data_IF_513848304002
#
_entry.id   IF_513848304002
#
_cell.length_a   1.000
_cell.length_b   1.000
_cell.length_c   1.000
_cell.angle_alpha   90.00
_cell.angle_beta   90.00
_cell.angle_gamma   90.00
#
_symmetry.space_group_name_H-M   'P 1'
#
loop_
_entity.id
_entity.type
_entity.pdbx_description
1 polymer ?
#
# COMPACT_ATOMS: atom_id res chain seq x y z
N UNK A 1 -25.78 -44.89 1.33
CA UNK A 1 -24.20 -44.58 1.56
C UNK A 1 -23.72 -43.18 1.58
N UNK A 2 -25.29 -42.72 0.69
CA UNK A 2 -24.68 -41.29 0.33
C UNK A 2 -24.71 -40.24 1.33
N UNK A 3 -25.81 -40.54 2.49
CA UNK A 3 -26.18 -39.89 3.90
C UNK A 3 -25.08 -40.04 4.77
N UNK A 4 -23.77 -40.71 4.66
CA UNK A 4 -23.03 -40.90 5.26
C UNK A 4 -21.90 -40.09 4.80
N UNK A 5 -21.82 -39.90 3.63
CA UNK A 5 -20.78 -39.02 2.64
C UNK A 5 -21.03 -37.56 3.26
N UNK A 6 -22.56 -37.13 2.77
CA UNK A 6 -22.58 -35.76 2.82
C UNK A 6 -22.54 -35.32 4.53
N UNK A 7 -22.97 -36.25 5.20
CA UNK A 7 -22.47 -35.92 6.85
C UNK A 7 -20.83 -35.75 6.80
N UNK A 8 -20.19 -36.61 6.45
CA UNK A 8 -18.23 -36.55 6.01
C UNK A 8 -17.87 -35.06 5.57
N UNK A 9 -18.83 -34.60 4.19
CA UNK A 9 -18.20 -33.19 3.92
C UNK A 9 -18.47 -32.26 4.42
N UNK A 10 -20.18 -32.54 5.44
CA UNK A 10 -20.20 -31.40 6.43
C UNK A 10 -19.33 -31.32 7.32
N UNK A 11 -18.83 -31.92 7.90
CA UNK A 11 -18.07 -32.54 9.30
C UNK A 11 -17.06 -31.55 8.71
N UNK A 12 -16.02 -32.31 7.64
CA UNK A 12 -15.03 -31.55 7.22
C UNK A 12 -14.69 -30.17 6.83
N UNK A 13 -16.82 -29.28 6.65
CA UNK A 13 -16.41 -28.01 5.94
C UNK A 13 -16.65 -27.22 7.40
N UNK A 14 -17.13 -27.98 8.62
CA UNK A 14 -17.25 -27.02 9.59
C UNK A 14 -15.93 -27.36 10.58
N UNK A 15 -15.09 -28.11 9.84
CA UNK A 15 -13.67 -28.28 10.69
C UNK A 15 -12.69 -27.05 9.72
N UNK A 16 -13.29 -27.13 8.70
CA UNK A 16 -12.04 -25.85 7.53
C UNK A 16 -12.61 -25.16 8.38
N UNK A 17 -14.20 -24.17 8.52
CA UNK A 17 -14.21 -22.89 8.78
C UNK A 17 -13.85 -23.03 10.10
N UNK A 18 -13.32 -23.79 11.46
CA UNK A 18 -13.23 -23.39 12.42
C UNK A 18 -11.79 -23.12 12.67
N UNK A 19 -11.08 -23.60 11.70
CA UNK A 19 -9.55 -23.36 11.46
C UNK A 19 -9.61 -21.65 10.64
N UNK A 20 -10.50 -21.94 9.76
CA UNK A 20 -10.24 -20.36 9.08
C UNK A 20 -10.66 -19.38 10.49
N UNK A 21 -11.49 -19.83 10.87
CA UNK A 21 -11.73 -18.93 12.31
C UNK A 21 -10.73 -18.48 13.39
N UNK A 22 -10.12 -19.46 13.66
CA UNK A 22 -8.92 -19.21 14.46
C UNK A 22 -7.52 -18.81 13.40
N UNK A 23 -7.26 -18.82 12.58
CA UNK A 23 -6.33 -18.02 11.72
C UNK A 23 -7.04 -16.45 11.42
N UNK A 24 -8.37 -16.21 11.27
CA UNK A 24 -8.84 -14.85 11.08
C UNK A 24 -8.72 -14.20 12.12
N UNK A 25 -8.48 -15.08 13.51
CA UNK A 25 -8.28 -14.36 15.11
C UNK A 25 -6.88 -13.93 15.07
N UNK A 26 -6.03 -15.26 15.00
CA UNK A 26 -4.55 -14.75 14.96
C UNK A 26 -4.32 -13.79 14.21
N UNK A 27 -4.58 -13.38 12.72
CA UNK A 27 -4.63 -12.08 11.76
C UNK A 27 -4.77 -10.46 12.79
N UNK A 28 -6.05 -11.07 13.30
CA UNK A 28 -6.83 -9.45 13.83
C UNK A 28 -5.49 -9.73 15.24
N UNK A 29 -4.82 -10.16 15.82
CA UNK A 29 -4.46 -9.90 17.26
C UNK A 29 -3.05 -9.36 17.11
N UNK A 30 -1.79 -9.94 15.43
CA UNK A 30 -1.31 -9.78 15.23
C UNK A 30 -1.58 -8.12 14.67
N UNK A 31 -2.48 -7.78 13.61
CA UNK A 31 -2.64 -6.35 12.79
C UNK A 31 -3.23 -5.51 14.35
N UNK A 32 -3.89 -6.22 15.04
CA UNK A 32 -3.82 -5.31 16.55
C UNK A 32 -3.16 -4.80 17.04
N UNK A 33 -1.51 -5.76 17.06
CA UNK A 33 -0.66 -5.36 17.57
C UNK A 33 0.29 -4.10 16.81
N UNK A 34 0.06 -3.71 15.83
CA UNK A 34 0.29 -2.81 15.06
C UNK A 34 -0.30 -1.56 14.89
N UNK A 35 -1.19 -1.16 16.11
CA UNK A 35 -1.93 0.02 16.35
C UNK A 35 -1.00 1.03 16.52
N UNK A 36 0.29 0.90 16.87
CA UNK A 36 1.52 2.03 17.15
C UNK A 36 1.40 3.04 15.70
N UNK A 37 1.02 2.46 14.54
CA UNK A 37 0.69 2.96 13.31
C UNK A 37 -0.13 4.08 13.42
N UNK A 38 -1.38 4.09 14.07
CA UNK A 38 -2.01 5.08 13.73
C UNK A 38 -1.98 5.57 14.89
N UNK A 39 -0.87 5.64 16.24
CA UNK A 39 -0.61 6.63 17.22
C UNK A 39 0.10 7.32 16.52
N UNK A 40 1.22 6.36 16.01
CA UNK A 40 2.15 7.68 15.43
C UNK A 40 1.85 8.53 14.10
N UNK A 41 1.07 8.18 13.35
CA UNK A 41 0.52 9.14 12.46
C UNK A 41 -0.35 10.12 13.04
N UNK A 42 -0.98 10.14 14.03
CA UNK A 42 -1.57 11.21 14.96
C UNK A 42 -0.68 12.15 15.43
N UNK A 43 0.33 11.65 16.02
CA UNK A 43 1.17 12.40 16.25
C UNK A 43 1.93 13.16 15.12
N UNK A 44 2.33 12.65 13.72
CA UNK A 44 2.66 13.42 12.67
C UNK A 44 1.66 14.40 12.27
N UNK A 45 0.61 14.30 12.50
CA UNK A 45 -0.34 15.75 12.37
C UNK A 45 -1.12 16.48 13.34
N UNK A 46 0.13 16.11 14.34
CA UNK A 46 -0.06 16.98 15.72
C UNK A 46 1.05 18.10 15.49
N UNK A 47 2.10 17.32 14.76
CA UNK A 47 3.23 17.97 15.06
C UNK A 47 3.71 18.79 13.35
N UNK A 48 2.85 18.93 12.39
CA UNK A 48 3.15 19.12 10.92
C UNK A 48 1.86 19.85 10.96
N UNK A 49 0.80 19.78 11.35
CA UNK A 49 -0.73 20.13 11.41
C UNK A 49 -1.75 19.29 10.51
N UNK A 50 -2.89 18.96 10.13
CA UNK A 50 -3.39 17.99 9.30
C UNK A 50 -3.62 18.89 8.00
N UNK A 51 -3.01 19.79 7.79
CA UNK A 51 -2.86 20.31 6.17
C UNK A 51 -1.66 19.99 5.78
N UNK A 52 -0.65 19.15 6.37
CA UNK A 52 0.31 18.68 6.17
C UNK A 52 0.46 17.11 5.56
N UNK A 53 -0.48 16.19 6.83
CA UNK A 53 -0.38 15.17 6.76
C UNK A 53 -1.60 14.73 6.62
N UNK A 54 -2.59 14.14 4.85
CA UNK A 54 -4.04 13.55 5.51
C UNK A 54 -4.51 13.89 3.70
N UNK A 55 -5.47 13.42 3.60
CA UNK A 55 -6.01 12.28 2.33
C UNK A 55 -6.13 13.97 1.62
N UNK A 56 -6.43 14.97 1.63
CA UNK A 56 -6.55 15.89 1.25
C UNK A 56 -5.49 16.66 0.70
N UNK A 57 -4.05 15.84 0.66
CA UNK A 57 -2.97 16.45 0.27
C UNK A 57 -2.38 15.39 -0.37
N UNK A 58 -2.95 14.14 -1.52
CA UNK A 58 -2.27 13.62 -2.25
C UNK A 58 -2.30 14.04 -3.49
N UNK A 59 -0.54 14.90 -3.79
CA UNK A 59 -0.36 15.66 -4.87
C UNK A 59 -0.43 14.51 -5.98
N UNK A 60 -0.65 15.21 -7.52
CA UNK A 60 -0.57 13.96 -8.78
C UNK A 60 0.79 13.37 -8.78
N UNK A 61 1.81 13.64 -7.94
CA UNK A 61 3.03 12.78 -8.15
C UNK A 61 3.25 11.96 -6.85
N UNK A 62 2.12 11.62 -5.85
CA UNK A 62 2.20 10.75 -5.21
C UNK A 62 1.54 9.11 -5.80
N UNK A 63 2.00 8.45 -6.25
CA UNK A 63 1.61 7.15 -6.77
C UNK A 63 1.74 6.07 -5.78
N UNK A 64 0.43 5.47 -5.93
CA UNK A 64 0.47 3.79 -5.23
C UNK A 64 1.81 3.19 -5.45
N UNK A 65 2.40 2.67 -4.28
CA UNK A 65 3.58 1.77 -4.60
C UNK A 65 3.32 0.42 -4.00
N UNK A 66 1.93 -0.14 -3.57
CA UNK A 66 1.16 -1.65 -3.07
C UNK A 66 0.11 -1.02 -3.39
N UNK A 67 -0.42 -1.93 -4.85
CA UNK A 67 -2.05 -2.20 -5.00
C UNK A 67 -1.90 -3.62 -4.45
N UNK A 68 -3.41 -4.07 -4.43
CA UNK A 68 -3.83 -5.58 -4.30
C UNK A 68 -4.75 -5.92 -5.35
N UNK A 69 -4.66 -6.81 -5.89
CA UNK A 69 -5.22 -7.73 -7.26
C UNK A 69 -6.10 -8.97 -6.60
N UNK A 70 -7.22 -8.98 -7.05
CA UNK A 70 -8.07 -9.99 -6.87
C UNK A 70 -7.92 -10.62 -8.37
N UNK A 71 -8.29 -12.21 -8.09
CA UNK A 71 -8.87 -13.16 -9.07
C UNK A 71 -9.41 -14.24 -8.27
N UNK A 72 -10.53 -14.34 -9.19
CA UNK A 72 -11.54 -15.92 -9.00
C UNK A 72 -9.93 -16.74 -9.90
N UNK A 73 -9.87 -17.88 -8.80
CA UNK A 73 -9.59 -19.09 -8.73
C UNK A 73 -10.41 -20.32 -9.10
N UNK A 74 -9.71 -21.17 -9.67
CA UNK A 74 -10.48 -22.28 -10.63
C UNK A 74 -11.33 -22.72 -9.38
N UNK A 75 -11.40 -22.67 -8.09
CA UNK A 75 -11.87 -23.38 -7.05
C UNK A 75 -13.63 -22.51 -6.54
N UNK A 76 -13.72 -20.96 -7.64
CA UNK A 76 -15.19 -19.90 -6.91
C UNK A 76 -14.20 -19.44 -5.46
N UNK A 77 -13.13 -19.63 -5.09
CA UNK A 77 -12.24 -18.43 -3.92
C UNK A 77 -11.52 -17.27 -4.85
N UNK A 78 -12.00 -16.25 -4.05
CA UNK A 78 -10.83 -15.26 -4.25
C UNK A 78 -9.95 -15.07 -3.80
N UNK A 79 -8.87 -14.97 -4.87
CA UNK A 79 -7.26 -15.10 -4.73
C UNK A 79 -6.56 -13.54 -4.83
N UNK A 80 -6.13 -13.02 -3.39
CA UNK A 80 -5.91 -12.00 -3.17
C UNK A 80 -4.02 -11.92 -3.61
N UNK A 81 -3.35 -10.83 -3.83
CA UNK A 81 -2.02 -10.94 -4.14
C UNK A 81 -1.68 -9.24 -4.32
N UNK A 82 -0.66 -9.50 -3.45
CA UNK A 82 0.06 -7.89 -3.85
C UNK A 82 1.13 -7.33 -4.83
N UNK A 83 0.73 -6.23 -5.27
CA UNK A 83 1.55 -6.45 -6.55
C UNK A 83 2.54 -4.58 -6.13
N UNK A 84 3.31 -4.67 -6.22
CA UNK A 84 4.64 -3.17 -6.21
C UNK A 84 5.12 -2.46 -7.37
N UNK A 85 4.59 -1.18 -7.37
CA UNK A 85 4.99 -0.60 -8.11
C UNK A 85 6.33 -0.42 -8.80
N UNK A 86 6.66 -0.71 -9.52
CA UNK A 86 8.02 -0.81 -10.01
C UNK A 86 8.85 -2.39 -10.98
N UNK A 87 8.05 -3.71 -10.49
CA UNK A 87 8.18 -4.58 -11.53
C UNK A 87 7.36 -4.92 -13.15
N UNK A 88 6.50 -4.32 -13.27
CA UNK A 88 6.27 -4.22 -14.63
C UNK A 88 5.65 -2.60 -15.27
N UNK A 89 6.56 -2.47 -15.87
CA UNK A 89 6.14 -1.77 -17.13
C UNK A 89 5.30 -2.14 -18.49
N UNK A 90 4.30 -1.97 -18.95
CA UNK A 90 4.19 -1.31 -20.28
C UNK A 90 4.02 0.10 -20.75
N UNK A 91 5.10 0.24 -22.00
CA UNK A 91 5.36 1.42 -22.24
C UNK A 91 3.50 2.40 -22.63
N UNK A 92 3.95 3.59 -22.00
CA UNK A 92 2.30 4.45 -22.57
C UNK A 92 3.19 5.78 -23.15
N UNK A 93 3.22 6.11 -24.43
CA UNK A 93 3.70 7.04 -24.97
C UNK A 93 2.87 8.49 -25.15
N UNK A 94 3.18 9.12 -24.03
CA UNK A 94 2.60 10.90 -24.25
C UNK A 94 3.13 11.76 -23.39
N UNK A 95 2.90 12.97 -24.22
CA UNK A 95 4.03 14.32 -24.01
C UNK A 95 3.95 15.11 -22.48
N UNK A 96 4.71 14.91 -21.55
CA UNK A 96 4.86 15.61 -20.51
C UNK A 96 4.62 16.99 -20.41
N UNK A 97 3.96 17.82 -20.55
CA UNK A 97 3.57 18.97 -20.30
C UNK A 97 4.60 19.87 -19.15
N UNK A 98 5.69 19.91 -19.04
CA UNK A 98 6.33 21.02 -17.67
C UNK A 98 5.49 22.15 -17.66
N UNK A 99 4.83 22.94 -16.74
CA UNK A 99 4.82 24.42 -16.78
C UNK A 99 5.26 24.68 -15.39
N UNK A 100 6.69 25.12 -15.59
CA UNK A 100 6.95 26.56 -14.86
C UNK A 100 6.79 26.76 -13.38
N UNK A 101 8.19 26.33 -12.73
CA UNK A 101 8.73 27.41 -11.17
C UNK A 101 10.08 27.49 -12.21
N UNK A 102 10.33 28.47 -12.75
CA UNK A 102 11.91 28.96 -12.93
C UNK A 102 12.37 30.26 -12.20
N UNK A 103 13.16 29.95 -10.85
CA UNK A 103 14.25 30.88 -10.43
C UNK A 103 15.61 30.78 -11.17
N UNK A 104 15.61 32.02 -11.60
CA UNK A 104 16.86 32.75 -12.09
C UNK A 104 18.17 32.64 -11.72
N UNK A 105 18.84 31.70 -12.22
CA UNK A 105 20.47 31.67 -11.57
C UNK A 105 20.75 30.32 -12.00
N UNK A 106 21.87 30.04 -13.18
CA UNK A 106 23.36 29.77 -13.50
C UNK A 106 23.14 27.97 -13.58
N UNK A 107 23.35 27.94 -15.41
CA UNK A 107 24.37 27.12 -16.00
C UNK A 107 23.88 25.75 -15.70
N UNK A 108 23.77 24.46 -16.73
CA UNK A 108 22.95 23.29 -16.94
C UNK A 108 24.27 22.48 -16.36
N UNK A 109 24.64 21.10 -16.01
CA UNK A 109 24.87 20.12 -16.02
C UNK A 109 23.70 19.26 -15.91
N UNK A 110 23.35 18.33 -17.66
CA UNK A 110 22.49 17.33 -17.49
C UNK A 110 23.22 15.83 -16.96
N UNK A 111 22.76 15.88 -15.58
CA UNK A 111 22.98 14.41 -14.64
C UNK A 111 21.76 13.48 -15.34
N UNK A 112 22.28 12.54 -15.09
CA UNK A 112 21.78 11.20 -15.47
C UNK A 112 19.85 10.78 -15.39
N UNK A 113 19.31 10.47 -16.26
CA UNK A 113 17.66 10.06 -15.16
C UNK A 113 17.98 9.54 -14.48
N UNK A 114 17.38 9.56 -13.74
CA UNK A 114 17.20 8.77 -12.13
C UNK A 114 16.50 7.46 -12.26
N UNK A 115 16.98 6.12 -13.17
CA UNK A 115 16.88 5.12 -13.31
C UNK A 115 16.26 4.54 -11.85
N UNK A 116 14.69 4.48 -12.27
CA UNK A 116 14.28 3.17 -11.34
C UNK A 116 14.33 2.65 -10.00
N UNK A 117 14.41 3.57 -8.96
CA UNK A 117 15.19 3.53 -7.89
C UNK A 117 13.31 3.90 -7.10
N UNK A 118 12.88 2.98 -5.87
CA UNK A 118 11.41 2.87 -5.43
C UNK A 118 11.41 4.52 -5.11
N UNK A 119 10.95 5.16 -5.16
CA UNK A 119 10.46 6.71 -4.87
C UNK A 119 10.71 6.23 -3.33
N UNK A 120 11.25 7.07 -2.31
CA UNK A 120 10.53 6.98 -0.55
C UNK A 120 9.45 7.70 -0.98
N UNK A 121 8.33 7.23 -0.11
CA UNK A 121 7.37 8.31 -0.14
C UNK A 121 6.74 8.91 1.04
N UNK A 122 7.73 8.85 2.05
CA UNK A 122 8.01 10.29 3.04
C UNK A 122 8.88 11.19 2.07
N UNK A 123 9.36 11.43 1.01
CA UNK A 123 9.70 12.84 -0.10
C UNK A 123 8.88 13.39 -0.58
N UNK A 124 7.41 12.63 -0.87
CA UNK A 124 6.41 13.72 -0.78
C UNK A 124 5.82 14.65 -0.05
N UNK A 125 6.70 14.61 1.10
CA UNK A 125 6.22 15.36 2.49
C UNK A 125 7.28 16.52 2.86
N UNK A 126 8.22 16.51 1.81
CA UNK A 126 9.36 17.50 1.32
C UNK A 126 10.66 17.16 2.69
N UNK A 127 11.76 18.36 2.95
CA UNK A 127 12.76 17.48 3.77
C UNK A 127 12.15 17.49 5.30
N UNK A 128 11.09 18.30 5.73
CA UNK A 128 10.61 17.92 7.30
C UNK A 128 9.60 17.04 7.24
N UNK A 129 10.02 15.87 7.54
CA UNK A 129 9.24 14.70 7.77
C UNK A 129 9.33 14.10 9.08
N UNK A 130 8.37 14.57 9.96
CA UNK A 130 8.54 14.32 11.68
C UNK A 130 8.67 12.84 11.73
N UNK A 131 9.67 12.61 13.08
CA UNK A 131 10.14 11.17 13.28
C UNK A 131 8.86 10.29 13.29
N UNK A 132 7.78 10.38 13.93
CA UNK A 132 6.83 9.25 13.98
C UNK A 132 5.99 9.32 12.76
N UNK A 133 6.32 9.92 11.62
CA UNK A 133 5.90 9.54 10.18
C UNK A 133 6.61 8.46 9.79
N UNK A 134 8.10 8.83 10.05
CA UNK A 134 9.41 7.66 9.56
C UNK A 134 9.11 6.52 10.47
N UNK A 135 8.34 6.29 11.41
CA UNK A 135 8.34 5.41 12.47
C UNK A 135 6.69 4.39 12.41
N UNK A 136 5.67 5.33 11.42
CA UNK A 136 4.58 4.83 11.40
C UNK A 136 4.46 3.54 10.04
#
# INVERSE_FOLDING_TARGET
MAVRDLRAELDSLLLQLLRDLEELEAKRVALNAQVEGWLSLSKARYAMGAKSVGPLQYASHMEPQVGICTSEAQDGLQKFWMVRAGTQTPEEVGPHKAVLCRRKGLTRTPEPDPSAAPQDPLNWFGILVPHSLRQA
#
